data_IF_992583308351
#
_entry.id   IF_992583308351
#
_cell.length_a   1.000
_cell.length_b   1.000
_cell.length_c   1.000
_cell.angle_alpha   90.00
_cell.angle_beta   90.00
_cell.angle_gamma   90.00
#
_symmetry.space_group_name_H-M   'P 1'
#
loop_
_entity.id
_entity.type
_entity.pdbx_description
1 polymer ?
#
# COMPACT_ATOMS: atom_id res chain seq x y z
N UNK A 1 12.36 -48.50 20.87
CA UNK A 1 11.10 -47.64 20.56
C UNK A 1 11.27 -46.38 20.93
N UNK A 2 11.81 -45.10 19.92
CA UNK A 2 11.86 -43.66 20.33
C UNK A 2 10.81 -43.12 20.89
N UNK A 3 11.26 -42.53 21.97
CA UNK A 3 10.01 -42.48 23.13
C UNK A 3 9.28 -41.27 22.33
N UNK A 4 7.68 -41.44 22.64
CA UNK A 4 6.79 -40.46 22.36
C UNK A 4 7.08 -38.71 22.63
N UNK A 5 8.17 -38.77 23.53
CA UNK A 5 8.00 -36.79 23.86
C UNK A 5 9.33 -36.69 22.91
N UNK A 6 10.62 -37.22 22.50
CA UNK A 6 11.23 -36.92 21.39
C UNK A 6 10.42 -36.16 20.20
N UNK A 7 9.94 -37.43 19.39
CA UNK A 7 8.50 -36.50 18.73
C UNK A 7 7.88 -35.38 18.97
N UNK A 8 7.29 -35.65 19.79
CA UNK A 8 6.68 -34.41 20.10
C UNK A 8 7.57 -33.05 20.35
N UNK A 9 8.33 -33.23 21.49
CA UNK A 9 9.66 -32.18 21.40
C UNK A 9 10.27 -31.73 19.98
N UNK A 10 10.39 -32.17 18.57
CA UNK A 10 11.30 -32.21 17.87
C UNK A 10 9.81 -31.44 16.87
N UNK A 11 8.94 -32.08 17.05
CA UNK A 11 7.67 -31.60 16.29
C UNK A 11 7.37 -29.93 16.53
N UNK A 12 7.52 -29.76 18.46
CA UNK A 12 7.94 -28.46 19.03
C UNK A 12 8.50 -27.47 18.48
N UNK A 13 9.73 -27.72 17.93
CA UNK A 13 11.14 -27.60 17.84
C UNK A 13 11.00 -27.01 16.42
N UNK A 14 10.38 -28.10 15.32
CA UNK A 14 9.44 -27.78 14.07
C UNK A 14 8.65 -27.14 14.13
N UNK A 15 7.96 -26.90 14.97
CA UNK A 15 6.32 -25.97 14.63
C UNK A 15 7.08 -24.57 15.11
N UNK A 16 7.99 -24.34 15.60
CA UNK A 16 8.77 -23.10 16.87
C UNK A 16 9.32 -22.56 15.84
N UNK A 17 10.48 -23.54 15.10
CA UNK A 17 11.20 -23.38 13.68
C UNK A 17 10.70 -22.75 12.55
N UNK A 18 9.55 -23.50 12.00
CA UNK A 18 8.51 -22.94 11.09
C UNK A 18 7.73 -21.83 11.24
N UNK A 19 7.85 -21.18 12.37
CA UNK A 19 6.97 -19.98 13.18
C UNK A 19 8.23 -18.96 13.17
N UNK A 20 9.43 -19.20 12.78
CA UNK A 20 10.53 -18.33 12.39
C UNK A 20 11.06 -18.09 10.74
N UNK A 21 10.20 -18.91 10.33
CA UNK A 21 10.18 -18.52 8.67
C UNK A 21 9.71 -17.03 8.25
N UNK A 22 10.26 -16.43 8.29
CA UNK A 22 10.21 -14.87 7.22
C UNK A 22 8.94 -15.09 6.45
N UNK A 23 7.90 -14.30 6.51
CA UNK A 23 6.32 -14.29 5.75
C UNK A 23 7.25 -13.94 4.07
N UNK A 24 7.48 -14.39 3.33
CA UNK A 24 8.32 -13.89 2.03
C UNK A 24 6.94 -13.14 1.33
N UNK A 25 7.07 -11.71 1.67
CA UNK A 25 6.16 -11.00 0.74
C UNK A 25 6.74 -11.02 -1.01
N UNK A 26 5.74 -11.49 -1.79
CA UNK A 26 6.44 -11.96 -3.63
C UNK A 26 6.78 -10.53 -4.36
N UNK A 27 7.44 -10.05 -4.95
CA UNK A 27 7.71 -8.99 -5.54
C UNK A 27 6.44 -8.53 -6.99
N UNK A 28 6.05 -9.89 -7.32
CA UNK A 28 4.77 -9.41 -8.01
C UNK A 28 3.57 -8.72 -7.08
N UNK A 29 3.41 -9.23 -6.16
CA UNK A 29 2.41 -8.66 -4.80
C UNK A 29 2.33 -7.03 -5.02
N UNK A 30 3.48 -6.77 -4.46
CA UNK A 30 3.52 -5.33 -4.24
C UNK A 30 3.38 -4.69 -5.84
N UNK A 31 3.91 -4.85 -6.62
CA UNK A 31 3.79 -4.58 -7.90
C UNK A 31 2.23 -4.09 -8.47
N UNK A 32 1.47 -5.12 -8.60
CA UNK A 32 0.02 -5.57 -8.56
C UNK A 32 -0.74 -5.00 -7.52
N UNK A 33 -0.48 -4.64 -6.95
CA UNK A 33 -1.12 -3.46 -5.49
C UNK A 33 -0.83 -2.53 -5.49
N UNK A 34 0.26 -2.25 -5.96
CA UNK A 34 0.88 -0.78 -6.14
C UNK A 34 0.10 0.02 -7.40
N UNK A 35 0.48 -0.88 -8.46
CA UNK A 35 0.08 -0.12 -9.79
C UNK A 35 -1.41 0.04 -10.03
N UNK A 36 -2.65 -1.20 -9.33
CA UNK A 36 -3.58 -0.67 -8.98
C UNK A 36 -4.20 0.38 -8.06
N UNK A 37 -3.46 0.24 -6.92
CA UNK A 37 -4.61 1.82 -5.99
C UNK A 37 -3.28 3.17 -6.83
N UNK A 38 -2.32 3.13 -7.23
CA UNK A 38 -1.83 4.18 -8.01
C UNK A 38 -2.47 4.63 -8.83
N UNK A 39 -2.88 4.16 -9.99
CA UNK A 39 -3.68 3.91 -10.97
C UNK A 39 -4.89 4.35 -10.48
N UNK A 40 -5.49 3.79 -9.82
CA UNK A 40 -7.03 4.35 -9.53
C UNK A 40 -6.50 5.46 -9.18
N UNK A 41 -5.89 5.80 -7.93
CA UNK A 41 -5.49 7.25 -7.51
C UNK A 41 -5.84 8.14 -8.30
N UNK A 42 -4.77 8.29 -9.58
CA UNK A 42 -4.40 8.96 -10.30
C UNK A 42 -5.37 9.02 -11.50
N UNK A 43 -6.55 8.58 -11.49
CA UNK A 43 -7.16 8.38 -12.48
C UNK A 43 -8.90 9.01 -11.74
N UNK A 44 -8.90 9.09 -10.43
CA UNK A 44 -10.24 9.16 -9.43
C UNK A 44 -10.93 10.37 -9.89
N UNK A 45 -10.34 11.66 -10.07
CA UNK A 45 -10.53 12.61 -10.52
C UNK A 45 -11.21 12.97 -12.09
N UNK A 46 -11.09 11.39 -12.70
CA UNK A 46 -12.07 11.78 -14.15
C UNK A 46 -13.16 10.99 -14.10
N UNK A 47 -12.59 9.77 -12.65
CA UNK A 47 -13.89 8.55 -12.85
C UNK A 47 -14.89 8.82 -12.39
N UNK A 48 -16.45 8.96 -12.68
CA UNK A 48 -17.60 9.03 -11.95
C UNK A 48 -17.62 9.81 -11.20
N UNK A 49 -17.09 10.99 -12.14
CA UNK A 49 -17.43 12.40 -11.24
C UNK A 49 -18.96 13.02 -11.05
N UNK A 50 -19.26 14.43 -10.01
CA UNK A 50 -20.47 15.15 -10.16
C UNK A 50 -21.07 15.38 -11.24
N UNK A 51 -20.11 15.60 -12.48
CA UNK A 51 -21.07 15.97 -13.41
C UNK A 51 -21.28 14.55 -14.67
N UNK A 52 -20.46 13.48 -14.20
CA UNK A 52 -21.15 12.26 -14.72
C UNK A 52 -22.37 11.74 -14.52
N UNK A 53 -21.97 11.42 -12.96
CA UNK A 53 -23.56 11.01 -12.22
C UNK A 53 -23.81 11.84 -11.31
N UNK A 54 -24.66 12.83 -11.09
CA UNK A 54 -25.05 13.92 -10.40
C UNK A 54 -25.46 13.48 -8.84
N UNK A 55 -26.38 12.33 -9.15
CA UNK A 55 -27.16 11.41 -7.82
C UNK A 55 -25.42 10.91 -6.66
N UNK A 56 -25.64 11.72 -5.55
CA UNK A 56 -24.18 10.98 -4.88
C UNK A 56 -24.54 9.65 -4.58
N UNK A 57 -25.86 8.78 -4.01
CA UNK A 57 -26.40 7.80 -4.17
C UNK A 57 -25.87 6.53 -5.33
N UNK A 58 -25.94 6.54 -6.30
CA UNK A 58 -25.74 6.26 -6.98
C UNK A 58 -23.98 6.40 -7.52
N UNK A 59 -23.56 7.38 -7.11
CA UNK A 59 -22.28 8.00 -7.90
C UNK A 59 -21.66 6.98 -6.40
N UNK A 60 -21.82 6.84 -5.31
CA UNK A 60 -21.48 6.03 -4.21
C UNK A 60 -21.54 4.45 -4.68
N UNK A 61 -22.28 4.13 -4.87
CA UNK A 61 -22.41 2.68 -5.35
C UNK A 61 -21.80 2.14 -6.84
N UNK A 62 -21.36 3.10 -7.64
CA UNK A 62 -20.73 2.67 -8.70
C UNK A 62 -18.84 2.60 -8.24
N UNK A 63 -18.91 3.76 -7.28
CA UNK A 63 -17.50 3.55 -6.90
C UNK A 63 -17.28 2.33 -5.68
N UNK A 64 -18.36 1.94 -5.18
CA UNK A 64 -18.29 0.68 -4.50
C UNK A 64 -17.79 -0.32 -5.40
N UNK A 65 -18.87 -0.33 -6.44
CA UNK A 65 -19.02 -1.09 -7.30
C UNK A 65 -17.12 -1.78 -8.13
N UNK A 66 -17.14 -0.11 -8.61
CA UNK A 66 -15.69 -0.29 -9.27
C UNK A 66 -14.35 -0.72 -8.19
N UNK A 67 -14.87 0.04 -7.04
CA UNK A 67 -13.21 -1.09 -6.06
C UNK A 67 -13.50 -2.37 -5.98
N UNK A 68 -14.85 -3.13 -5.66
CA UNK A 68 -14.90 -4.28 -4.95
C UNK A 68 -14.31 -4.93 -6.57
N UNK A 69 -14.88 -4.86 -7.79
CA UNK A 69 -14.45 -5.18 -9.12
C UNK A 69 -12.72 -4.98 -9.20
N UNK A 70 -12.09 -4.11 -9.02
CA UNK A 70 -10.49 -3.77 -9.04
C UNK A 70 -9.94 -4.62 -8.34
N UNK A 71 -10.37 -4.65 -6.58
CA UNK A 71 -10.00 -5.89 -5.45
C UNK A 71 -10.04 -6.89 -5.92
N UNK A 72 -11.34 -7.28 -6.28
CA UNK A 72 -11.54 -8.72 -6.90
C UNK A 72 -10.26 -9.13 -8.30
N UNK A 73 -10.45 -8.58 -8.73
CA UNK A 73 -9.31 -8.75 -9.81
C UNK A 73 -8.14 -8.94 -9.91
N UNK A 74 -7.62 -7.92 -8.93
CA UNK A 74 -6.29 -7.96 -8.65
C UNK A 74 -5.32 -9.28 -7.16
N UNK A 75 -6.88 -9.05 -6.38
CA UNK A 75 -6.80 -10.56 -5.29
C UNK A 75 -6.93 -11.89 -6.41
N UNK A 76 -7.60 -11.92 -7.62
CA UNK A 76 -7.75 -13.37 -7.96
C UNK A 76 -6.10 -13.42 -8.80
N UNK A 77 -5.72 -12.48 -9.56
CA UNK A 77 -4.66 -12.25 -9.76
C UNK A 77 -2.99 -12.69 -8.99
N UNK A 78 -3.33 -11.95 -8.60
CA UNK A 78 -2.30 -12.27 -6.85
C UNK A 78 -2.56 -13.31 -6.10
N UNK A 79 -3.37 -14.45 -6.42
CA UNK A 79 -3.61 -15.15 -5.49
C UNK A 79 -3.35 -16.62 -6.63
N UNK A 80 -3.69 -15.88 -8.15
CA UNK A 80 -3.36 -17.20 -9.03
C UNK A 80 -1.47 -17.28 -9.06
N UNK A 81 -0.54 -15.94 -9.29
CA UNK A 81 0.85 -15.85 -9.03
C UNK A 81 1.63 -16.37 -7.74
N UNK A 82 0.88 -16.17 -6.85
CA UNK A 82 1.65 -16.61 -5.01
C UNK A 82 1.12 -17.84 -5.40
N UNK A 83 -0.03 -18.43 -5.77
CA UNK A 83 -0.16 -19.90 -5.85
C UNK A 83 1.10 -20.87 -6.95
N UNK A 84 1.07 -19.97 -7.88
CA UNK A 84 2.45 -20.94 -9.17
C UNK A 84 3.65 -21.06 -7.91
N UNK A 85 4.00 -19.40 -7.88
CA UNK A 85 5.06 -19.28 -7.28
C UNK A 85 5.18 -20.46 -6.11
N UNK A 86 4.45 -20.76 -5.08
CA UNK A 86 4.41 -21.31 -4.02
C UNK A 86 4.85 -23.20 -4.39
N UNK A 87 4.14 -23.35 -5.02
CA UNK A 87 3.82 -24.61 -5.99
C UNK A 87 5.32 -24.92 -6.41
N UNK A 88 5.37 -24.21 -7.11
CA UNK A 88 7.40 -24.14 -7.65
C UNK A 88 8.49 -24.05 -6.81
N UNK A 89 8.39 -23.88 -5.14
CA UNK A 89 9.29 -24.09 -4.47
C UNK A 89 8.92 -25.30 -3.45
N UNK A 90 7.52 -25.92 -3.18
CA UNK A 90 6.88 -26.57 -2.55
C UNK A 90 6.94 -26.01 -1.12
N UNK A 91 6.44 -25.39 -1.32
CA UNK A 91 6.20 -24.30 -0.13
C UNK A 91 4.74 -24.06 0.68
N UNK A 92 4.21 -24.65 1.54
CA UNK A 92 3.19 -25.14 2.77
C UNK A 92 2.69 -22.87 2.90
N UNK A 93 1.60 -22.85 3.12
CA UNK A 93 1.01 -21.62 3.38
C UNK A 93 1.28 -21.56 5.17
N UNK A 94 1.57 -20.48 5.74
CA UNK A 94 1.95 -20.65 7.12
C UNK A 94 0.66 -20.04 7.94
N UNK A 95 0.24 -20.47 8.99
CA UNK A 95 -0.50 -19.91 9.95
C UNK A 95 -0.51 -18.57 9.94
N UNK A 96 0.88 -17.55 10.05
CA UNK A 96 1.05 -16.23 10.47
C UNK A 96 0.60 -15.49 8.73
N UNK A 97 0.66 -16.41 7.64
CA UNK A 97 0.74 -15.46 6.69
C UNK A 97 -0.55 -15.41 6.34
N UNK A 98 -2.02 -16.61 6.52
CA UNK A 98 -3.06 -15.77 6.32
C UNK A 98 -3.63 -15.47 7.65
N UNK A 99 -3.20 -15.10 8.67
CA UNK A 99 -3.69 -14.13 9.70
C UNK A 99 -3.36 -12.73 9.41
N UNK A 100 -2.06 -12.50 8.74
CA UNK A 100 -1.65 -11.49 8.16
C UNK A 100 -2.45 -10.79 6.95
N UNK A 101 -3.01 -12.09 6.15
CA UNK A 101 -3.82 -11.65 4.93
C UNK A 101 -5.54 -11.53 5.14
N UNK A 102 -5.75 -12.07 6.22
CA UNK A 102 -7.29 -11.34 6.99
C UNK A 102 -7.11 -9.68 7.52
N UNK A 103 -5.92 -9.74 8.23
CA UNK A 103 -5.62 -7.95 8.41
C UNK A 103 -5.92 -7.33 7.73
N UNK A 104 -4.94 -7.75 6.57
CA UNK A 104 -4.69 -6.73 5.15
C UNK A 104 -6.02 -6.69 4.86
N UNK A 105 -7.06 -7.84 4.19
CA UNK A 105 -8.85 -7.15 4.02
C UNK A 105 -9.37 -6.92 4.74
N UNK A 106 -9.34 -6.72 6.00
CA UNK A 106 -9.88 -6.01 7.04
C UNK A 106 -9.90 -4.53 6.63
N UNK A 107 -8.22 -4.17 6.74
CA UNK A 107 -7.86 -2.72 5.97
C UNK A 107 -8.46 -2.34 4.81
N UNK A 108 -8.44 -3.18 3.82
CA UNK A 108 -8.79 -2.91 2.46
C UNK A 108 -10.55 -2.51 2.79
N UNK A 109 -11.10 -3.38 3.08
CA UNK A 109 -12.55 -2.93 3.66
C UNK A 109 -12.82 -1.84 4.59
N UNK A 110 -11.96 -1.95 5.43
CA UNK A 110 -12.35 0.08 6.34
C UNK A 110 -12.31 0.74 5.09
N UNK A 111 -10.88 0.77 4.80
CA UNK A 111 -10.70 1.85 3.28
C UNK A 111 -12.00 1.91 2.06
N UNK A 112 -12.49 0.99 1.58
CA UNK A 112 -13.52 0.62 0.80
C UNK A 112 -15.07 1.63 1.44
N UNK A 113 -14.85 1.27 2.75
CA UNK A 113 -16.10 1.33 3.32
C UNK A 113 -16.67 3.10 3.77
N UNK A 114 -14.74 3.55 3.96
CA UNK A 114 -14.50 5.21 4.32
C UNK A 114 -14.57 5.79 3.33
N UNK A 115 -14.12 5.54 2.06
CA UNK A 115 -14.34 6.49 0.86
C UNK A 115 -15.82 6.06 0.56
N UNK A 116 -16.67 4.80 1.19
CA UNK A 116 -18.21 4.81 0.54
C UNK A 116 -19.12 5.80 1.62
N UNK A 117 -18.68 5.73 3.06
CA UNK A 117 -18.62 6.97 3.85
C UNK A 117 -18.70 8.65 3.56
N UNK A 118 -17.62 8.84 2.56
CA UNK A 118 -18.02 9.97 2.47
C UNK A 118 -18.58 10.80 1.41
N UNK A 119 -19.06 10.23 0.59
CA UNK A 119 -20.30 10.57 -0.45
C UNK A 119 -21.98 10.96 0.50
N UNK A 120 -21.90 10.25 1.70
CA UNK A 120 -23.01 10.84 2.76
C UNK A 120 -22.54 11.71 3.39
N UNK A 121 -21.41 11.44 3.99
CA UNK A 121 -21.30 12.45 5.51
C UNK A 121 -19.89 13.20 5.18
N UNK A 122 -19.70 13.64 3.77
CA UNK A 122 -18.77 14.83 3.81
C UNK A 122 -17.05 13.46 3.67
N UNK A 123 -16.28 14.59 3.73
CA UNK A 123 -14.93 14.58 4.34
C UNK A 123 -13.60 13.26 3.08
N UNK A 124 -14.42 14.09 1.68
CA UNK A 124 -13.47 13.63 0.66
C UNK A 124 -12.25 13.84 0.70
N UNK A 125 -11.63 14.83 1.37
CA UNK A 125 -10.24 15.05 1.36
C UNK A 125 -9.30 14.25 2.32
N UNK A 126 -9.93 13.33 3.20
CA UNK A 126 -9.31 12.69 3.81
C UNK A 126 -8.90 11.03 3.50
N UNK A 127 -9.96 10.48 1.95
CA UNK A 127 -9.55 9.29 1.72
C UNK A 127 -8.31 8.92 1.29
N UNK A 128 -7.65 10.01 0.64
CA UNK A 128 -5.98 9.50 0.10
C UNK A 128 -4.93 9.09 1.39
N UNK A 129 -5.22 10.36 2.55
CA UNK A 129 -4.37 10.33 3.68
C UNK A 129 -4.72 8.59 4.33
N UNK A 130 -6.15 8.60 4.20
CA UNK A 130 -6.82 7.35 4.74
C UNK A 130 -6.09 5.84 4.55
N UNK A 131 -5.84 5.90 2.73
CA UNK A 131 -5.56 4.77 2.31
C UNK A 131 -4.68 4.74 2.30
N UNK A 132 -3.10 5.88 2.99
CA UNK A 132 -1.58 5.58 2.80
C UNK A 132 -1.90 5.49 3.92
N UNK A 133 -2.35 5.60 5.50
CA UNK A 133 -2.25 5.22 6.12
C UNK A 133 -2.81 3.54 6.63
N UNK A 134 -3.95 3.23 5.78
CA UNK A 134 -4.41 1.80 5.91
C UNK A 134 -3.01 0.83 5.40
N UNK A 135 -3.01 1.36 3.83
CA UNK A 135 -1.91 0.62 3.28
C UNK A 135 -1.11 0.18 3.87
N UNK A 136 0.05 1.32 4.55
CA UNK A 136 1.17 1.27 5.38
C UNK A 136 0.99 0.74 6.31
N UNK A 137 -0.15 0.62 7.32
CA UNK A 137 0.00 -0.36 8.45
C UNK A 137 -0.68 -1.93 7.92
N UNK A 138 -1.08 -2.04 6.94
CA UNK A 138 -1.11 -3.43 6.14
C UNK A 138 0.19 -3.88 6.10
N UNK A 139 1.07 -2.67 5.38
CA UNK A 139 2.55 -3.21 5.15
C UNK A 139 3.39 -3.10 5.87
N UNK A 140 3.28 -2.49 7.34
CA UNK A 140 3.62 -2.70 8.41
C UNK A 140 3.85 -4.07 9.42
N UNK A 141 2.30 -4.63 9.45
CA UNK A 141 2.06 -5.92 9.83
C UNK A 141 2.93 -6.72 8.92
N UNK A 142 2.89 -6.49 7.82
CA UNK A 142 3.66 -7.60 6.94
C UNK A 142 5.08 -7.44 7.26
N UNK A 143 5.45 -6.50 7.68
CA UNK A 143 7.01 -6.49 7.59
C UNK A 143 7.63 -6.74 8.65
N UNK A 144 6.80 -6.63 9.72
CA UNK A 144 7.20 -7.42 11.51
C UNK A 144 7.44 -8.72 11.04
N UNK A 145 7.06 -9.75 10.07
CA UNK A 145 7.22 -10.65 9.65
C UNK A 145 7.94 -11.46 8.31
N UNK A 146 8.60 -10.22 7.74
CA UNK A 146 8.67 -10.15 6.65
C UNK A 146 10.47 -9.95 6.48
N UNK A 147 10.45 -8.46 6.13
CA UNK A 147 11.92 -7.94 6.24
C UNK A 147 11.76 -6.25 6.81
N UNK A 148 12.75 -5.74 7.52
CA UNK A 148 12.70 -4.90 7.94
C UNK A 148 12.43 -3.80 7.30
N UNK A 149 12.39 -3.85 5.75
CA UNK A 149 12.84 -2.50 5.01
C UNK A 149 10.90 -2.25 4.47
N UNK A 150 10.02 -3.41 4.71
CA UNK A 150 9.02 -3.41 4.22
C UNK A 150 8.43 -2.57 5.64
N UNK A 151 8.94 -2.91 6.99
CA UNK A 151 8.49 -2.23 8.09
C UNK A 151 8.33 -0.67 7.96
N UNK A 152 9.55 -0.55 7.49
CA UNK A 152 10.20 1.16 7.58
C UNK A 152 9.00 1.93 6.28
N UNK A 153 9.05 1.49 5.37
CA UNK A 153 8.23 1.83 4.65
C UNK A 153 6.83 1.82 4.71
N UNK A 154 5.92 0.60 5.26
CA UNK A 154 4.83 0.77 5.82
C UNK A 154 4.96 1.74 6.85
N UNK A 155 5.74 2.32 8.05
CA UNK A 155 5.96 3.42 9.00
C UNK A 155 5.88 5.17 8.52
N UNK A 156 6.44 4.81 6.96
CA UNK A 156 6.87 6.70 6.31
C UNK A 156 5.41 6.47 5.36
N UNK A 157 4.69 5.69 4.69
CA UNK A 157 3.42 5.52 4.23
C UNK A 157 2.64 6.37 5.61
N UNK A 158 2.36 5.53 6.85
CA UNK A 158 1.56 6.14 7.98
C UNK A 158 1.70 7.36 8.20
N UNK A 159 3.05 7.76 8.17
CA UNK A 159 3.67 9.13 8.75
C UNK A 159 3.41 10.21 7.17
N UNK A 160 3.28 9.92 6.19
CA UNK A 160 3.02 10.60 5.01
C UNK A 160 1.81 10.87 5.59
N UNK A 161 1.02 10.12 5.58
CA UNK A 161 -0.73 10.05 5.43
C UNK A 161 -1.43 10.85 6.96
N UNK A 162 -0.89 10.70 7.58
CA UNK A 162 -0.64 11.54 9.26
C UNK A 162 0.01 13.05 8.77
N UNK A 163 0.93 13.35 8.49
CA UNK A 163 1.54 14.35 7.78
C UNK A 163 0.75 15.06 7.01
N UNK A 164 0.22 15.02 6.24
CA UNK A 164 -0.57 15.32 5.18
C UNK A 164 -1.81 15.72 5.29
N UNK A 165 -2.76 15.56 6.38
CA UNK A 165 -3.72 15.85 7.25
C UNK A 165 -2.94 17.02 8.24
N UNK A 166 -1.94 17.28 8.87
CA UNK A 166 -1.46 17.77 9.21
C UNK A 166 -1.16 19.26 8.78
N UNK A 167 -0.28 19.15 7.71
CA UNK A 167 0.04 19.99 7.04
C UNK A 167 -1.07 21.23 6.00
N UNK A 168 -2.39 20.17 5.86
CA UNK A 168 -3.77 20.61 5.39
C UNK A 168 -3.46 20.52 3.89
N UNK A 169 -2.86 19.12 3.28
CA UNK A 169 -2.33 19.89 1.85
C UNK A 169 -3.80 19.78 1.46
N UNK A 170 -3.48 19.90 -0.40
CA UNK A 170 -4.49 20.72 -0.72
C UNK A 170 -5.07 18.93 -1.98
N UNK A 171 -6.58 18.98 -2.35
CA UNK A 171 -6.44 17.89 -2.70
C UNK A 171 -6.40 17.32 -3.89
N UNK A 172 -5.41 17.75 -4.39
CA UNK A 172 -4.33 17.76 -5.85
C UNK A 172 -3.38 17.09 -5.21
N UNK A 173 -2.60 17.98 -4.17
CA UNK A 173 -1.44 16.94 -3.94
C UNK A 173 -1.61 15.87 -3.10
N UNK A 174 -2.51 15.82 -2.52
CA UNK A 174 -2.97 14.43 -1.46
C UNK A 174 -3.17 13.13 -2.70
N UNK A 175 -3.63 13.73 -3.73
CA UNK A 175 -3.84 12.79 -4.94
C UNK A 175 -2.50 12.21 -5.40
N UNK A 176 -1.81 13.27 -5.85
CA UNK A 176 -0.58 12.93 -6.75
C UNK A 176 0.04 12.58 -5.53
N UNK A 177 0.47 12.75 -4.29
CA UNK A 177 1.26 12.14 -3.25
C UNK A 177 0.73 10.96 -3.28
N UNK A 178 -0.67 10.00 -3.06
CA UNK A 178 -1.46 8.54 -2.79
C UNK A 178 -0.57 8.26 -4.30
N UNK A 179 -1.28 8.42 -5.45
CA UNK A 179 -0.74 7.64 -6.93
C UNK A 179 0.67 7.45 -6.82
N UNK A 180 2.00 8.60 -6.62
CA UNK A 180 3.24 8.19 -6.18
C UNK A 180 3.69 7.19 -5.32
N UNK A 181 2.81 7.47 -4.55
CA UNK A 181 3.07 6.58 -3.30
C UNK A 181 3.09 4.91 -3.95
N UNK A 182 1.81 4.80 -3.85
CA UNK A 182 1.27 3.17 -4.35
C UNK A 182 1.85 3.11 -6.12
N UNK A 183 1.82 3.54 -6.95
CA UNK A 183 2.34 3.30 -7.97
C UNK A 183 3.54 3.69 -8.47
N UNK A 184 4.53 4.40 -7.45
CA UNK A 184 6.06 4.64 -8.18
C UNK A 184 6.37 3.77 -6.73
N UNK A 185 5.81 3.97 -5.61
CA UNK A 185 6.69 3.55 -3.99
C UNK A 185 6.88 1.90 -4.00
N UNK A 186 5.70 1.50 -4.19
CA UNK A 186 5.44 0.28 -4.14
C UNK A 186 6.11 -1.10 -5.11
N UNK A 187 6.23 -0.38 -6.37
CA UNK A 187 7.36 -1.30 -7.15
C UNK A 187 8.67 -1.22 -6.98
N UNK A 188 8.73 0.07 -6.48
CA UNK A 188 10.33 0.45 -6.24
C UNK A 188 10.75 -0.49 -4.97
N UNK A 189 9.98 -0.17 -4.15
CA UNK A 189 10.01 -1.10 -3.06
C UNK A 189 10.28 -3.07 -3.60
N UNK A 190 9.57 -3.09 -4.54
CA UNK A 190 9.74 -5.06 -4.91
C UNK A 190 10.92 -4.79 -5.31
N UNK A 191 11.48 -3.99 -5.94
CA UNK A 191 12.83 -4.34 -6.56
C UNK A 191 13.62 -4.15 -5.85
N UNK A 192 13.67 -3.46 -5.01
CA UNK A 192 14.44 -3.13 -3.36
C UNK A 192 14.57 -4.62 -2.61
N UNK A 193 13.94 -4.91 -2.48
CA UNK A 193 13.49 -6.45 -2.03
C UNK A 193 14.46 -7.46 -3.07
N UNK A 194 13.50 -7.46 -4.57
CA UNK A 194 14.72 -8.37 -5.25
C UNK A 194 15.98 -8.43 -4.91
N UNK A 195 16.87 -7.65 -4.68
CA UNK A 195 18.44 -7.79 -4.59
C UNK A 195 18.87 -8.03 -3.79
N UNK A 196 18.80 -9.16 -2.76
CA UNK A 196 19.83 -9.81 -1.91
C UNK A 196 18.87 -10.56 -1.09
N UNK A 197 19.22 -11.78 -1.20
CA UNK A 197 18.96 -13.48 0.12
C UNK A 197 20.41 -13.79 0.85
N UNK A 198 21.25 -12.42 0.50
CA UNK A 198 22.53 -12.72 1.32
C UNK A 198 22.81 -11.35 2.37
N UNK A 199 22.48 -11.70 3.72
CA UNK A 199 23.37 -11.38 5.16
C UNK A 199 23.17 -10.32 5.31
N UNK A 200 23.27 -9.61 6.35
CA UNK A 200 22.78 -8.37 7.17
C UNK A 200 23.28 -7.37 6.35
N UNK A 201 22.22 -6.61 5.76
CA UNK A 201 22.36 -5.12 5.03
C UNK A 201 22.67 -4.40 5.68
N UNK A 202 23.99 -3.38 5.68
CA UNK A 202 24.71 -2.60 6.72
C UNK A 202 23.43 -1.66 7.07
N UNK A 203 23.42 -0.94 7.57
CA UNK A 203 22.67 0.18 8.30
C UNK A 203 22.47 1.17 7.25
N UNK A 204 23.47 1.68 7.00
CA UNK A 204 23.93 2.89 5.44
C UNK A 204 23.18 2.71 4.14
N UNK A 205 22.94 1.52 3.93
CA UNK A 205 22.55 0.85 2.58
C UNK A 205 21.12 0.73 2.92
N UNK A 206 20.49 0.23 4.42
CA UNK A 206 19.04 0.71 4.61
C UNK A 206 18.74 2.07 4.52
N UNK A 207 19.53 2.69 4.99
CA UNK A 207 18.83 4.28 5.03
C UNK A 207 18.69 5.21 3.43
N UNK A 208 20.20 4.18 2.38
CA UNK A 208 19.88 4.86 1.49
C UNK A 208 18.91 4.69 0.52
N UNK A 209 18.10 3.18 0.92
CA UNK A 209 16.95 2.18 0.43
C UNK A 209 15.91 3.23 0.79
N UNK A 210 15.90 3.89 2.39
CA UNK A 210 14.65 4.59 2.56
C UNK A 210 15.22 6.09 1.94
N UNK A 211 15.78 6.25 1.76
CA UNK A 211 15.78 7.96 1.24
C UNK A 211 15.65 7.73 -0.72
N UNK A 212 15.85 6.70 -0.81
CA UNK A 212 16.06 6.88 -2.16
C UNK A 212 14.05 6.53 -2.22
N UNK A 213 13.65 5.48 -1.65
CA UNK A 213 12.20 5.14 -1.50
C UNK A 213 11.28 6.68 -1.17
N UNK A 214 11.50 7.21 -0.26
CA UNK A 214 11.55 8.76 0.15
C UNK A 214 11.44 9.86 -1.32
N UNK A 215 12.53 9.56 -1.42
CA UNK A 215 12.81 10.66 -3.02
C UNK A 215 11.72 10.31 -3.84
N UNK A 216 11.27 8.90 -4.68
CA UNK A 216 10.99 8.44 -5.65
C UNK A 216 9.45 8.77 -5.24
N UNK A 217 8.84 8.74 -4.26
CA UNK A 217 7.39 8.85 -4.23
C UNK A 217 7.27 10.63 -3.73
N UNK A 218 8.15 11.61 -3.13
CA UNK A 218 8.19 12.92 -2.68
C UNK A 218 8.37 13.78 -4.17
N UNK A 219 9.46 13.82 -4.93
CA UNK A 219 9.63 14.13 -6.02
C UNK A 219 8.57 14.39 -7.23
N UNK A 220 8.06 13.45 -7.57
CA UNK A 220 6.90 13.59 -8.35
C UNK A 220 5.49 14.54 -7.93
N UNK A 221 4.92 14.64 -6.28
CA UNK A 221 4.28 15.24 -6.40
C UNK A 221 4.72 16.87 -6.00
N UNK A 222 6.04 17.15 -5.61
CA UNK A 222 6.28 18.49 -5.52
C UNK A 222 6.86 18.74 -6.65
N UNK A 223 7.14 17.89 -7.86
CA UNK A 223 7.21 18.58 -9.43
C UNK A 223 5.64 18.63 -9.92
N UNK A 224 5.05 18.05 -10.01
CA UNK A 224 3.56 18.94 -10.22
C UNK A 224 2.85 19.88 -9.66
N UNK A 225 3.42 20.28 -8.30
CA UNK A 225 2.86 21.50 -7.61
C UNK A 225 4.04 22.50 -7.79
N UNK A 226 5.29 22.17 -8.36
CA UNK A 226 6.26 23.47 -8.47
C UNK A 226 5.38 24.00 -9.94
N UNK A 227 5.22 22.54 -10.90
CA UNK A 227 4.71 23.03 -12.73
C UNK A 227 3.19 23.78 -12.38
N UNK A 228 2.43 23.39 -11.30
CA UNK A 228 1.06 24.52 -11.28
C UNK A 228 1.20 25.65 -11.37
N UNK A 229 2.23 25.73 -9.56
CA UNK A 229 2.65 27.33 -8.98
C UNK A 229 3.37 27.71 -10.55
N UNK A 230 3.99 28.03 -10.84
CA UNK A 230 4.32 28.57 -12.05
C UNK A 230 3.66 28.87 -13.50
N UNK A 231 2.55 28.04 -13.14
CA UNK A 231 0.92 28.45 -14.42
C UNK A 231 0.07 29.23 -13.97
N UNK A 232 0.81 29.78 -13.11
CA UNK A 232 -0.58 30.78 -12.32
C UNK A 232 -0.05 32.02 -12.46
N UNK A 233 -0.80 33.00 -13.28
CA UNK A 233 -0.44 34.50 -13.97
C UNK A 233 -0.17 35.21 -12.96
N UNK A 234 0.59 36.26 -13.16
CA UNK A 234 0.90 37.27 -11.61
C UNK A 234 -0.46 37.99 -11.15
N UNK A 235 -0.40 37.64 -9.96
CA UNK A 235 -1.25 38.49 -9.36
C UNK A 235 -1.51 40.54 -9.72
N UNK A 236 -2.86 40.45 -10.27
CA UNK A 236 -2.90 41.58 -10.43
C UNK A 236 -2.08 42.71 -9.56
N UNK A 237 -1.95 43.97 -10.13
CA UNK A 237 -1.92 44.69 -8.64
C UNK A 237 -2.86 44.89 -8.22
N UNK A 238 -3.44 44.97 -6.78
CA UNK A 238 -4.04 45.25 -6.40
C UNK A 238 -4.55 47.39 -6.90
N UNK A 239 -5.56 47.35 -7.17
CA UNK A 239 -6.01 48.77 -7.34
C UNK A 239 -6.18 49.32 -5.97
N UNK A 240 -5.12 50.22 -5.47
CA UNK A 240 -5.86 51.22 -4.05
C UNK A 240 -6.07 52.34 -4.69
#
# INVERSE_FOLDING_TARGET
MPPIASQQLDSIHAMLGAGQRSLRLESHSLILWGMSFGGLALVSNHLLTADQIPDAATRAMAWLGLMSLLLGAVSLLDWQLTRRAKLARDELWSFIHRQVLKVWWLLLSAGVLGTFATFFFGGAYLVFPLWLVLVGLGLYVHGLFSEQTVEWVGGLLIALGVCSVLFRLDAQSLQYLAAAAFGLGMPLLALLQGQRHATSTPFWLRGAKLLLWLGVVLVPPLLAQRLADAQQPAAAPLQT
#
